data_IF_386626113063
#
_entry.id   IF_386626113063
#
_cell.length_a   1.000
_cell.length_b   1.000
_cell.length_c   1.000
_cell.angle_alpha   90.00
_cell.angle_beta   90.00
_cell.angle_gamma   90.00
#
_symmetry.space_group_name_H-M   'P 1'
#
loop_
_entity.id
_entity.type
_entity.pdbx_description
1 polymer ?
#
# COMPACT_ATOMS: atom_id res chain seq x y z
N UNK A 1 33.05 -11.40 -15.56
CA UNK A 1 33.55 -9.96 -15.60
C UNK A 1 32.90 -9.47 -14.24
N UNK A 2 33.46 -8.27 -13.12
CA UNK A 2 33.17 -8.02 -12.21
C UNK A 2 32.08 -6.62 -12.74
N UNK A 3 30.62 -7.11 -12.20
CA UNK A 3 29.87 -6.42 -12.50
C UNK A 3 30.20 -4.81 -11.58
N UNK A 4 29.60 -4.01 -12.47
CA UNK A 4 30.30 -2.39 -12.54
C UNK A 4 29.39 -2.07 -10.44
N UNK A 5 30.15 -1.70 -9.65
CA UNK A 5 29.30 -1.62 -8.27
C UNK A 5 28.15 -0.77 -8.39
N UNK A 6 26.79 -1.21 -8.77
CA UNK A 6 26.15 -0.38 -8.86
C UNK A 6 25.69 0.55 -7.28
N UNK A 7 26.32 2.09 -7.50
CA UNK A 7 26.08 2.37 -6.52
C UNK A 7 24.33 2.72 -6.23
N UNK A 8 24.48 2.29 -4.84
CA UNK A 8 23.19 2.06 -4.03
C UNK A 8 23.41 2.74 -2.66
N UNK A 9 23.70 3.77 -2.81
CA UNK A 9 23.72 4.52 -1.38
C UNK A 9 22.37 4.64 -0.82
N UNK A 10 21.88 4.16 -0.62
CA UNK A 10 20.43 3.92 0.79
C UNK A 10 20.26 5.61 1.01
N UNK A 11 18.62 5.84 1.15
CA UNK A 11 18.45 6.95 1.88
C UNK A 11 18.55 6.44 3.34
N UNK A 12 18.86 7.68 4.02
CA UNK A 12 18.62 7.70 5.53
C UNK A 12 17.99 6.60 6.23
N UNK A 13 16.81 6.70 5.63
CA UNK A 13 15.97 6.02 6.33
C UNK A 13 16.06 4.34 5.96
N UNK A 14 17.24 3.57 5.25
CA UNK A 14 17.42 2.96 5.03
C UNK A 14 16.18 2.18 4.13
N UNK A 15 14.97 2.67 2.73
CA UNK A 15 14.11 1.92 1.92
C UNK A 15 15.08 2.47 0.58
N UNK A 16 15.10 1.77 -0.37
CA UNK A 16 15.33 1.66 -1.55
C UNK A 16 14.11 2.59 -2.43
N UNK A 17 14.80 3.42 -3.45
CA UNK A 17 13.88 4.27 -4.12
C UNK A 17 13.57 3.66 -5.02
N UNK A 18 12.44 3.02 -5.56
CA UNK A 18 12.47 1.83 -7.39
C UNK A 18 12.98 2.60 -8.03
N UNK A 19 13.71 2.12 -9.12
CA UNK A 19 14.53 2.58 -10.48
C UNK A 19 13.53 3.09 -11.23
N UNK A 20 14.05 3.32 -12.46
CA UNK A 20 13.02 3.87 -13.63
C UNK A 20 13.36 2.34 -14.47
N UNK A 21 13.78 1.26 -14.60
CA UNK A 21 13.58 0.04 -14.81
C UNK A 21 12.32 -0.56 -13.72
N UNK A 22 12.57 -0.51 -12.26
CA UNK A 22 11.60 -1.13 -11.31
C UNK A 22 10.31 -0.49 -11.44
N UNK A 23 9.91 0.71 -12.30
CA UNK A 23 9.00 1.58 -13.22
C UNK A 23 8.25 1.09 -13.96
N UNK A 24 9.19 0.58 -14.96
CA UNK A 24 8.95 0.01 -16.47
C UNK A 24 8.75 -0.81 -16.49
N UNK A 25 8.95 -1.87 -15.43
CA UNK A 25 8.52 -3.04 -15.61
C UNK A 25 7.65 -4.00 -16.32
N UNK A 26 7.34 -4.84 -16.92
CA UNK A 26 5.72 -5.23 -17.00
C UNK A 26 5.22 -6.17 -16.33
N UNK A 27 3.95 -5.78 -16.25
CA UNK A 27 3.44 -7.02 -15.91
C UNK A 27 3.70 -8.12 -15.98
N UNK A 28 3.77 -9.47 -14.87
CA UNK A 28 4.10 -10.87 -15.65
C UNK A 28 2.68 -11.85 -15.78
N UNK A 29 2.27 -11.03 -16.88
CA UNK A 29 0.56 -11.57 -17.10
C UNK A 29 0.67 -12.82 -17.36
N UNK A 30 1.93 -13.93 -17.69
CA UNK A 30 1.44 -15.14 -17.96
C UNK A 30 1.94 -15.84 -16.65
N UNK A 31 1.95 -15.66 -15.19
CA UNK A 31 1.96 -15.94 -13.60
C UNK A 31 0.95 -15.28 -13.49
N UNK A 32 -0.26 -14.73 -13.67
CA UNK A 32 -1.81 -14.38 -13.48
C UNK A 32 -2.66 -16.13 -13.67
N UNK A 33 -3.04 -16.71 -14.08
CA UNK A 33 -3.00 -17.93 -14.30
C UNK A 33 -4.56 -18.10 -14.52
N UNK A 34 -4.78 -17.04 -14.98
CA UNK A 34 -6.47 -17.05 -15.13
C UNK A 34 -6.62 -17.29 -16.36
N UNK A 35 -8.19 -17.68 -16.48
CA UNK A 35 -8.79 -18.34 -17.87
C UNK A 35 -8.67 -17.33 -19.37
N UNK A 36 -8.83 -17.50 -20.15
CA UNK A 36 -9.27 -16.99 -21.44
C UNK A 36 -10.20 -15.90 -21.20
N UNK A 37 -11.17 -16.04 -20.97
CA UNK A 37 -12.07 -15.27 -21.11
C UNK A 37 -11.86 -14.14 -19.54
N UNK A 38 -11.25 -14.71 -18.47
CA UNK A 38 -10.67 -13.42 -17.61
C UNK A 38 -9.66 -12.53 -18.54
N UNK A 39 -8.48 -13.59 -19.14
CA UNK A 39 -7.36 -12.55 -19.80
C UNK A 39 -8.39 -11.47 -20.89
N UNK A 40 -9.25 -12.01 -21.27
CA UNK A 40 -9.81 -11.11 -22.71
C UNK A 40 -10.40 -9.66 -22.01
N UNK A 41 -10.88 -10.48 -20.38
CA UNK A 41 -11.67 -8.86 -19.42
C UNK A 41 -10.60 -8.38 -18.90
N UNK A 42 -9.23 -8.74 -18.45
CA UNK A 42 -8.04 -8.01 -18.46
C UNK A 42 -8.02 -6.94 -19.20
N UNK A 43 -7.69 -7.01 -20.34
CA UNK A 43 -7.54 -6.77 -22.00
C UNK A 43 -8.26 -5.58 -21.89
N UNK A 44 -9.60 -5.61 -21.91
CA UNK A 44 -10.88 -4.98 -22.03
C UNK A 44 -10.74 -3.98 -21.52
N UNK A 45 -10.16 -4.16 -20.00
CA UNK A 45 -9.73 -3.26 -19.02
C UNK A 45 -8.50 -2.66 -18.65
N UNK A 46 -7.74 -2.87 -19.42
CA UNK A 46 -6.56 -2.39 -19.22
C UNK A 46 -6.43 -0.60 -18.86
N UNK A 47 -7.09 -0.21 -19.37
CA UNK A 47 -7.46 1.56 -19.35
C UNK A 47 -7.67 1.75 -17.84
N UNK A 48 -8.37 1.03 -16.95
CA UNK A 48 -8.77 1.26 -15.66
C UNK A 48 -7.54 1.12 -14.90
N UNK A 49 -6.24 0.42 -15.03
CA UNK A 49 -5.29 0.08 -14.48
C UNK A 49 -4.24 1.07 -14.23
N UNK A 50 -4.44 0.95 -12.28
CA UNK A 50 -3.89 2.19 -11.82
C UNK A 50 -2.22 1.83 -11.29
N UNK A 51 -1.35 2.70 -11.36
CA UNK A 51 -0.07 2.32 -10.68
C UNK A 51 0.36 3.81 -9.90
N UNK A 52 0.70 3.70 -8.26
CA UNK A 52 0.75 4.14 -7.31
C UNK A 52 2.21 3.93 -7.01
N UNK A 53 3.06 4.85 -6.70
CA UNK A 53 4.05 4.59 -6.07
C UNK A 53 4.54 5.46 -5.08
N UNK A 54 5.32 5.00 -3.95
CA UNK A 54 5.48 5.14 -2.52
C UNK A 54 6.94 5.84 -2.37
N UNK A 55 7.11 7.13 -2.57
CA UNK A 55 8.27 7.49 -1.76
C UNK A 55 8.54 7.68 -0.44
N UNK A 56 8.98 6.73 0.34
CA UNK A 56 9.16 6.80 2.29
C UNK A 56 10.24 7.80 2.00
N UNK A 57 10.85 8.12 1.21
CA UNK A 57 12.52 9.12 1.47
C UNK A 57 11.46 10.29 1.38
N UNK A 58 10.82 10.48 1.14
CA UNK A 58 10.32 12.24 1.20
C UNK A 58 8.95 12.42 2.11
N UNK A 59 8.38 11.15 2.33
CA UNK A 59 7.27 11.21 2.91
C UNK A 59 6.99 9.92 3.61
N UNK A 60 7.60 10.17 4.98
CA UNK A 60 7.16 8.98 6.15
C UNK A 60 5.59 8.22 6.27
N UNK A 61 4.85 9.05 5.77
CA UNK A 61 3.32 8.27 5.62
C UNK A 61 3.26 7.85 4.75
N UNK A 62 4.07 7.82 3.45
CA UNK A 62 3.87 6.76 2.51
C UNK A 62 3.32 5.78 2.72
N UNK A 63 3.49 4.74 4.09
CA UNK A 63 3.77 3.65 4.63
C UNK A 63 1.95 3.39 4.85
N UNK A 64 1.30 4.43 5.63
CA UNK A 64 0.13 4.63 5.89
C UNK A 64 -0.56 4.77 4.70
N UNK A 65 -0.46 5.42 3.66
CA UNK A 65 -1.11 5.86 2.70
C UNK A 65 -1.28 4.57 1.66
N UNK A 66 -0.20 3.99 1.21
CA UNK A 66 -0.02 2.56 0.32
C UNK A 66 -1.09 1.54 1.23
N UNK A 67 -0.76 1.03 2.44
CA UNK A 67 -1.76 0.37 3.47
C UNK A 67 -3.59 1.03 3.10
N UNK A 68 -3.68 2.07 3.78
CA UNK A 68 -5.05 2.21 3.55
C UNK A 68 -5.72 2.48 2.22
N UNK A 69 -4.39 2.29 1.12
CA UNK A 69 -4.69 2.43 -0.11
C UNK A 69 -5.36 0.53 -0.53
N UNK A 70 -4.36 -0.03 -0.39
CA UNK A 70 -4.71 -2.00 0.22
C UNK A 70 -5.81 -2.15 0.51
N UNK A 71 -6.40 -1.48 1.77
CA UNK A 71 -7.36 -1.84 2.77
C UNK A 71 -9.03 -1.69 1.61
N UNK A 72 -8.58 -0.72 0.76
CA UNK A 72 -9.94 -0.73 0.24
C UNK A 72 -10.25 -1.30 -0.51
N UNK A 73 -9.54 -2.27 -0.75
CA UNK A 73 -9.73 -3.28 -2.28
C UNK A 73 -10.03 -4.79 -1.00
N UNK A 74 -9.88 -4.36 0.19
CA UNK A 74 -9.81 -5.80 1.45
C UNK A 74 -8.61 -6.55 1.04
N UNK A 75 -7.62 -5.85 0.56
CA UNK A 75 -5.89 -6.85 0.39
C UNK A 75 -5.54 -6.22 1.79
N UNK A 76 -5.40 -7.25 2.56
CA UNK A 76 -4.70 -7.06 3.76
C UNK A 76 -3.48 -7.29 3.57
N UNK A 77 -2.41 -6.57 4.09
CA UNK A 77 -1.04 -6.84 3.76
C UNK A 77 -0.64 -7.25 4.71
N UNK A 78 -0.82 -8.40 5.31
CA UNK A 78 -0.11 -9.59 6.34
C UNK A 78 1.27 -10.06 5.91
N UNK A 79 2.50 -9.75 6.85
CA UNK A 79 3.74 -10.45 6.55
C UNK A 79 3.71 -11.72 6.26
N UNK A 80 2.63 -12.51 7.02
CA UNK A 80 2.86 -13.83 7.24
C UNK A 80 2.26 -15.15 6.19
N UNK A 81 1.17 -14.54 5.37
CA UNK A 81 0.53 -14.99 4.71
C UNK A 81 -0.97 -14.01 4.14
N UNK A 82 -1.50 -15.03 3.18
CA UNK A 82 -2.50 -14.75 3.05
C UNK A 82 -3.99 -14.49 3.79
N UNK A 83 -4.51 -13.37 4.01
CA UNK A 83 -5.42 -13.14 4.78
C UNK A 83 -6.44 -14.11 4.54
N UNK A 84 -6.92 -15.59 5.08
CA UNK A 84 -8.12 -16.21 5.26
C UNK A 84 -9.25 -15.94 4.99
N UNK A 85 -9.72 -14.46 5.28
CA UNK A 85 -11.11 -13.89 4.22
C UNK A 85 -10.84 -13.24 3.18
N UNK A 86 -10.04 -12.94 2.66
CA UNK A 86 -9.68 -12.00 1.45
C UNK A 86 -10.29 -13.36 0.09
N UNK A 87 -10.73 -12.86 -0.58
CA UNK A 87 -10.88 -12.98 -2.25
C UNK A 87 -9.37 -12.99 -3.03
N UNK A 88 -8.23 -12.91 -2.35
CA UNK A 88 -6.92 -12.31 -2.97
C UNK A 88 -6.13 -13.48 -2.66
N UNK A 89 -5.24 -14.28 -3.95
CA UNK A 89 -4.40 -14.92 -3.49
C UNK A 89 -2.99 -14.46 -4.48
N UNK A 90 -1.99 -14.98 -3.10
CA UNK A 90 -0.42 -14.66 -4.00
C UNK A 90 -0.30 -15.63 -5.15
N UNK A 91 0.03 -15.69 -6.38
CA UNK A 91 -0.20 -16.06 -7.78
C UNK A 91 1.37 -16.10 -8.17
N UNK A 92 2.12 -15.47 -7.82
CA UNK A 92 3.61 -15.05 -7.98
C UNK A 92 4.17 -14.33 -7.11
N UNK A 93 5.15 -14.74 -6.72
CA UNK A 93 6.20 -13.82 -6.06
C UNK A 93 7.60 -14.15 -6.37
N UNK A 94 8.71 -13.06 -6.51
CA UNK A 94 10.44 -13.24 -6.71
C UNK A 94 11.01 -12.24 -6.21
N UNK A 95 12.12 -12.09 -5.72
CA UNK A 95 13.31 -11.28 -5.27
C UNK A 95 14.08 -11.01 -6.64
N UNK A 96 14.01 -9.59 -6.50
CA UNK A 96 15.12 -9.45 -7.13
C UNK A 96 16.61 -9.48 -6.83
N UNK A 97 16.96 -9.93 -5.47
CA UNK A 97 18.14 -10.57 -5.01
C UNK A 97 17.84 -12.10 -4.71
N UNK A 98 18.18 -13.06 -4.71
CA UNK A 98 18.04 -14.36 -3.74
C UNK A 98 18.74 -14.91 -3.12
N UNK A 99 19.75 -13.61 -2.47
CA UNK A 99 20.30 -14.01 -1.17
C UNK A 99 19.73 -13.90 0.23
N UNK A 100 19.99 -15.50 0.81
CA UNK A 100 19.70 -15.72 2.32
C UNK A 100 20.75 -14.72 3.04
N UNK A 101 20.45 -14.02 4.26
CA UNK A 101 18.87 -13.05 4.32
C UNK A 101 18.90 -12.50 2.71
N UNK A 102 17.63 -11.70 2.66
CA UNK A 102 17.84 -10.59 1.38
C UNK A 102 18.45 -9.40 1.88
N UNK A 103 19.60 -8.57 1.30
CA UNK A 103 20.20 -7.70 1.10
C UNK A 103 19.60 -6.01 1.63
N UNK A 104 19.47 -5.63 2.09
CA UNK A 104 18.93 -4.28 2.36
C UNK A 104 18.56 -3.15 1.42
N UNK A 105 19.36 -3.50 -0.04
CA UNK A 105 18.26 -3.31 -1.17
C UNK A 105 17.33 -3.91 -1.61
N UNK A 106 17.33 -5.15 -1.48
CA UNK A 106 16.45 -6.16 -2.22
C UNK A 106 15.10 -5.84 -1.83
N UNK A 107 14.76 -5.85 -3.18
CA UNK A 107 13.03 -5.73 -3.65
C UNK A 107 12.42 -6.98 -3.84
N UNK A 108 11.56 -6.75 -3.34
CA UNK A 108 10.28 -8.04 -3.75
C UNK A 108 9.13 -8.07 -4.48
N UNK A 109 8.74 -8.51 -5.53
CA UNK A 109 7.32 -8.36 -6.40
C UNK A 109 6.46 -9.24 -6.06
N UNK A 110 5.35 -9.01 -5.94
CA UNK A 110 4.37 -9.97 -5.21
C UNK A 110 2.88 -9.75 -6.43
N UNK A 111 2.59 -10.88 -6.70
CA UNK A 111 1.57 -10.85 -8.11
C UNK A 111 0.54 -11.56 -7.07
N UNK A 112 -0.57 -10.40 -6.61
CA UNK A 112 -1.83 -10.90 -6.10
C UNK A 112 -3.25 -11.29 -7.17
N UNK A 113 -3.60 -12.24 -7.04
CA UNK A 113 -5.01 -12.24 -7.95
C UNK A 113 -6.47 -12.62 -7.47
N UNK A 114 -7.50 -12.77 -7.78
CA UNK A 114 -8.38 -12.81 -7.37
C UNK A 114 -8.68 -14.56 -7.15
N UNK A 115 -8.65 -15.00 -6.26
CA UNK A 115 -9.30 -16.51 -6.15
C UNK A 115 -10.00 -17.11 -7.19
N UNK A 116 -11.30 -16.40 -7.44
CA UNK A 116 -12.25 -16.34 -8.09
C UNK A 116 -11.89 -15.97 -9.78
N UNK A 117 -10.73 -15.48 -9.97
CA UNK A 117 -10.02 -15.27 -11.25
C UNK A 117 -8.80 -16.69 -11.43
N UNK A 118 -8.58 -16.94 -10.51
CA UNK A 118 -7.17 -17.93 -10.89
C UNK A 118 -8.03 -19.22 -11.19
N UNK A 119 -7.53 -19.70 -12.55
CA UNK A 119 -7.56 -20.73 -12.90
C UNK A 119 -5.94 -21.86 -13.41
N UNK A 120 -6.11 -22.81 -12.04
CA UNK A 120 -5.45 -23.97 -11.65
C UNK A 120 -5.68 -25.00 -12.92
N UNK A 121 -6.11 -24.95 -13.81
CA UNK A 121 -5.92 -25.27 -14.27
C UNK A 121 -4.51 -25.36 -15.59
N UNK A 122 -4.62 -23.98 -15.52
CA UNK A 122 -3.50 -23.22 -16.30
C UNK A 122 -1.98 -23.48 -15.78
N UNK A 123 -1.72 -24.42 -14.48
CA UNK A 123 -0.84 -24.40 -13.68
C UNK A 123 -0.33 -26.33 -13.88
N UNK A 124 -1.29 -26.84 -15.02
CA UNK A 124 -1.56 -28.51 -14.97
C UNK A 124 -2.32 -28.69 -13.68
N UNK A 125 -2.81 -28.23 -12.35
CA UNK A 125 -3.35 -28.40 -11.57
C UNK A 125 -4.66 -29.28 -12.32
N UNK A 126 -4.59 -30.96 -12.02
CA UNK A 126 -6.62 -31.65 -12.41
C UNK A 126 -7.29 -30.92 -11.68
N UNK A 127 -6.90 -30.63 -10.51
CA UNK A 127 -8.36 -30.22 -9.84
C UNK A 127 -7.80 -28.62 -9.39
N UNK A 128 -8.86 -28.08 -9.04
CA UNK A 128 -9.52 -26.49 -8.56
C UNK A 128 -9.55 -26.11 -6.95
N UNK A 129 -8.73 -26.11 -6.41
CA UNK A 129 -8.43 -25.95 -4.71
C UNK A 129 -9.23 -24.55 -3.96
N UNK A 130 -9.71 -23.75 -5.06
CA UNK A 130 -10.05 -22.28 -4.97
C UNK A 130 -11.57 -22.42 -3.76
N UNK A 131 -11.33 -21.63 -3.01
CA UNK A 131 -12.79 -21.64 -2.01
C UNK A 131 -13.96 -21.06 -2.99
N UNK A 132 -14.04 -20.18 -4.00
CA UNK A 132 -15.28 -19.41 -4.34
C UNK A 132 -15.23 -20.12 -5.88
N UNK A 133 -16.68 -20.44 -6.43
CA UNK A 133 -16.48 -20.81 -8.12
C UNK A 133 -15.66 -19.63 -9.00
N UNK A 134 -15.14 -20.36 -10.30
CA UNK A 134 -14.34 -19.60 -11.42
C UNK A 134 -15.31 -18.80 -11.64
N UNK A 135 -15.38 -17.38 -11.77
CA UNK A 135 -15.70 -16.25 -12.11
C UNK A 135 -15.45 -15.49 -13.64
N UNK A 136 -13.94 -15.97 -13.55
CA UNK A 136 -13.34 -15.20 -14.70
C UNK A 136 -13.02 -13.63 -14.15
N UNK A 137 -12.84 -13.65 -12.97
CA UNK A 137 -12.33 -12.01 -12.37
C UNK A 137 -11.08 -11.47 -13.15
N UNK A 138 -11.91 -10.07 -13.44
CA UNK A 138 -10.25 -9.24 -13.89
C UNK A 138 -9.21 -9.10 -12.95
N UNK A 139 -9.80 -8.81 -11.34
CA UNK A 139 -8.95 -8.41 -10.53
C UNK A 139 -7.48 -8.78 -10.35
N UNK A 140 -6.50 -8.23 -10.05
CA UNK A 140 -5.22 -8.65 -10.00
C UNK A 140 -4.62 -7.38 -9.75
N UNK A 141 -3.34 -7.50 -8.64
CA UNK A 141 -2.20 -6.44 -8.17
C UNK A 141 -1.21 -7.12 -8.16
N UNK A 142 -0.19 -5.97 -8.62
CA UNK A 142 1.20 -6.00 -7.92
C UNK A 142 1.61 -5.38 -7.72
N UNK A 143 2.45 -5.66 -6.35
CA UNK A 143 2.56 -5.13 -5.08
C UNK A 143 4.21 -5.16 -5.16
N UNK A 144 4.59 -4.53 -4.76
CA UNK A 144 6.13 -3.73 -4.91
C UNK A 144 6.72 -3.73 -3.39
N UNK A 145 7.84 -4.45 -2.49
CA UNK A 145 7.67 -4.69 -1.00
C UNK A 145 9.43 -4.06 -0.83
N UNK A 146 9.71 -3.58 0.51
CA UNK A 146 11.13 -3.55 0.64
C UNK A 146 10.92 -4.81 1.53
N UNK A 147 11.58 -5.85 1.44
CA UNK A 147 11.55 -7.13 2.97
C UNK A 147 11.92 -6.84 4.04
N UNK A 148 13.07 -6.01 4.12
CA UNK A 148 13.83 -5.67 5.29
C UNK A 148 13.08 -5.13 6.10
N UNK A 149 11.88 -3.90 5.61
CA UNK A 149 11.13 -3.56 6.45
C UNK A 149 9.89 -3.34 6.24
N UNK A 150 9.15 -4.52 5.24
CA UNK A 150 7.95 -4.98 4.93
C UNK A 150 7.28 -3.21 4.13
N UNK A 151 8.30 -2.20 4.14
CA UNK A 151 7.21 -1.09 3.41
C UNK A 151 6.81 -1.27 1.89
N UNK A 152 5.98 -0.83 1.57
CA UNK A 152 5.24 -1.12 0.55
C UNK A 152 5.72 0.22 -0.66
N UNK A 153 6.63 -0.12 -1.62
CA UNK A 153 7.11 0.55 -2.25
C UNK A 153 6.38 1.17 -4.01
N UNK A 154 5.32 0.16 -4.27
CA UNK A 154 4.18 0.38 -5.08
C UNK A 154 3.24 -0.35 -5.15
N UNK A 155 1.89 -0.12 -5.39
CA UNK A 155 0.98 -0.74 -5.96
C UNK A 155 0.51 -0.63 -7.59
N UNK A 156 0.28 -1.62 -8.49
CA UNK A 156 -0.44 -1.43 -9.24
C UNK A 156 -1.39 -2.34 -9.48
N UNK A 157 -2.48 -2.17 -10.95
CA UNK A 157 -3.18 -3.06 -11.22
C UNK A 157 -4.61 -3.01 -11.41
N UNK A 158 -5.74 -3.91 -11.32
CA UNK A 158 -6.64 -3.61 -11.71
C UNK A 158 -7.38 -4.04 -10.28
N UNK A 159 -8.01 -3.31 -9.62
CA UNK A 159 -8.93 -4.06 -8.05
C UNK A 159 -10.05 -4.16 -7.97
N UNK A 160 -10.70 -4.03 -9.31
CA UNK A 160 -12.16 -4.26 -9.53
C UNK A 160 -12.62 -5.78 -9.99
N UNK A 161 -13.81 -5.95 -8.94
CA UNK A 161 -14.13 -7.69 -9.06
C UNK A 161 -15.08 -6.74 -10.46
N UNK A 162 -15.62 -8.41 -10.43
CA UNK A 162 -16.54 -8.50 -11.40
C UNK A 162 -18.26 -9.09 -10.85
N UNK A 163 -19.10 -8.57 -11.17
CA UNK A 163 -20.62 -8.90 -10.45
C UNK A 163 -20.48 -10.32 -9.85
N UNK A 164 -20.51 -11.14 -10.75
CA UNK A 164 -19.83 -12.39 -10.68
C UNK A 164 -19.54 -13.20 -8.85
N UNK A 165 -18.49 -12.26 -9.28
CA UNK A 165 -17.24 -12.12 -8.14
C UNK A 165 -17.69 -12.13 -7.21
N UNK A 166 -18.12 -10.51 -6.69
CA UNK A 166 -19.04 -9.95 -5.65
C UNK A 166 -20.07 -10.83 -5.25
N UNK A 167 -20.72 -11.55 -6.00
CA UNK A 167 -21.54 -12.67 -5.52
C UNK A 167 -21.72 -13.64 -5.16
N UNK A 168 -19.98 -13.87 -5.55
CA UNK A 168 -19.83 -15.62 -5.30
C UNK A 168 -19.44 -15.97 -3.77
N UNK A 169 -20.36 -17.30 -3.91
CA UNK A 169 -20.26 -17.58 -2.20
C UNK A 169 -18.56 -18.64 -2.17
N UNK A 170 -18.96 -18.95 -1.01
CA UNK A 170 -17.58 -19.73 -0.96
C UNK A 170 -18.20 -21.41 -1.55
N UNK A 171 -17.78 -21.97 -2.16
CA UNK A 171 -18.27 -23.39 -3.12
C UNK A 171 -17.10 -24.39 -2.39
N UNK A 172 -16.50 -24.31 -1.53
CA UNK A 172 -15.73 -25.64 -0.86
C UNK A 172 -15.84 -25.26 0.28
N UNK A 173 -16.14 -25.26 1.44
CA UNK A 173 -16.44 -25.41 2.71
C UNK A 173 -15.14 -26.32 3.04
N UNK A 174 -14.12 -25.95 4.04
CA UNK A 174 -12.71 -26.74 4.67
C UNK A 174 -13.24 -28.32 5.07
N UNK A 175 -12.77 -29.41 4.51
CA UNK A 175 -13.18 -30.77 4.59
C UNK A 175 -12.60 -30.74 6.20
N UNK A 176 -12.49 -30.41 6.36
CA UNK A 176 -12.49 -30.54 8.37
C UNK A 176 -14.29 -29.88 8.70
N UNK A 177 -14.50 -30.48 9.88
CA UNK A 177 -15.28 -29.90 10.22
C UNK A 177 -14.89 -28.84 11.56
N UNK A 178 -14.40 -27.79 11.59
CA UNK A 178 -13.97 -26.99 12.59
C UNK A 178 -14.99 -27.50 13.56
N UNK A 179 -14.47 -27.98 15.08
CA UNK A 179 -15.02 -28.17 16.13
C UNK A 179 -16.00 -27.36 16.65
N UNK A 180 -17.52 -27.65 16.83
CA UNK A 180 -18.16 -26.80 17.14
C UNK A 180 -17.54 -25.72 18.56
N UNK A 181 -16.70 -26.08 19.32
CA UNK A 181 -15.88 -25.39 20.14
C UNK A 181 -14.85 -24.32 19.37
N UNK A 182 -14.47 -24.74 18.42
CA UNK A 182 -14.02 -23.68 17.37
C UNK A 182 -14.51 -22.74 17.02
N UNK A 183 -15.83 -23.22 16.14
CA UNK A 183 -16.70 -22.02 16.06
C UNK A 183 -17.01 -20.92 16.96
N UNK A 184 -17.77 -21.86 17.92
CA UNK A 184 -18.45 -20.97 19.26
C UNK A 184 -17.60 -20.28 19.87
N UNK A 185 -16.36 -20.61 19.91
CA UNK A 185 -14.72 -19.68 20.56
C UNK A 185 -14.38 -18.45 19.74
N UNK A 186 -15.03 -18.96 18.35
CA UNK A 186 -14.28 -17.96 16.82
C UNK A 186 -15.45 -16.68 17.39
N UNK A 187 -16.90 -17.42 17.18
CA UNK A 187 -17.81 -16.03 16.74
C UNK A 187 -18.33 -15.78 17.98
N UNK A 188 -18.46 -16.66 19.48
CA UNK A 188 -19.06 -15.67 20.62
C UNK A 188 -18.34 -14.13 20.70
N UNK A 189 -17.24 -14.05 20.60
CA UNK A 189 -15.93 -12.46 20.74
C UNK A 189 -17.01 -11.49 19.43
N UNK A 190 -17.02 -11.96 18.23
CA UNK A 190 -17.66 -11.00 17.25
C UNK A 190 -19.22 -11.09 17.53
N UNK A 191 -19.95 -11.48 17.83
CA UNK A 191 -21.22 -11.53 18.51
C UNK A 191 -20.99 -10.18 19.83
N UNK A 192 -20.42 -10.73 20.38
CA UNK A 192 -20.13 -9.85 21.49
C UNK A 192 -19.60 -8.68 21.61
N UNK A 193 -18.55 -8.54 20.65
CA UNK A 193 -18.20 -7.02 19.96
C UNK A 193 -19.27 -6.00 19.66
N UNK A 194 -19.92 -6.77 18.52
CA UNK A 194 -20.91 -5.80 17.78
C UNK A 194 -22.07 -5.43 18.63
N UNK A 195 -22.68 -6.28 20.09
CA UNK A 195 -23.41 -5.29 20.89
C UNK A 195 -22.86 -4.19 21.58
N UNK A 196 -21.24 -3.96 21.96
CA UNK A 196 -20.82 -3.38 22.70
C UNK A 196 -20.49 -2.11 21.81
N UNK A 197 -20.30 -2.54 20.60
CA UNK A 197 -20.05 -1.32 19.33
C UNK A 197 -21.26 -0.50 18.97
N UNK A 198 -22.10 -1.58 18.98
CA UNK A 198 -23.07 -0.39 17.95
C UNK A 198 -23.98 0.43 19.75
N UNK A 199 -24.29 -0.61 20.69
CA UNK A 199 -24.36 0.69 22.01
C UNK A 199 -23.39 1.67 22.04
N UNK A 200 -22.24 1.41 21.88
CA UNK A 200 -21.56 2.45 22.32
C UNK A 200 -21.89 4.15 21.23
N UNK A 201 -21.96 3.21 19.55
CA UNK A 201 -21.92 4.11 18.65
C UNK A 201 -23.61 4.98 18.98
N UNK A 202 -24.31 3.93 18.94
CA UNK A 202 -26.11 4.61 19.14
C UNK A 202 -25.61 5.71 20.63
N UNK A 203 -25.04 5.40 21.91
CA UNK A 203 -25.37 6.21 22.79
C UNK A 203 -24.40 7.35 22.71
N UNK A 204 -23.41 7.50 21.55
CA UNK A 204 -22.64 8.68 21.71
C UNK A 204 -23.32 9.48 20.46
N UNK A 205 -24.10 9.11 19.28
CA UNK A 205 -24.98 9.35 18.00
C UNK A 205 -26.17 10.25 19.23
N UNK A 206 -26.54 9.70 20.42
CA UNK A 206 -27.83 10.34 21.15
C UNK A 206 -27.21 11.15 21.91
N UNK A 207 -26.03 10.87 22.41
CA UNK A 207 -25.47 12.39 23.47
C UNK A 207 -25.21 13.58 22.59
N UNK A 208 -24.85 13.25 21.51
CA UNK A 208 -24.38 14.12 20.24
C UNK A 208 -26.01 15.18 19.60
N UNK A 209 -26.67 14.21 19.28
CA UNK A 209 -27.93 15.12 18.86
C UNK A 209 -28.99 15.79 20.28
N UNK A 210 -28.69 15.33 21.56
CA UNK A 210 -29.54 15.73 22.33
C UNK A 210 -28.53 17.32 22.80
N UNK A 211 -27.25 17.19 22.80
CA UNK A 211 -26.21 18.18 23.02
C UNK A 211 -26.57 19.49 22.09
N UNK A 212 -26.71 19.27 21.14
CA UNK A 212 -27.06 20.09 19.73
C UNK A 212 -28.94 20.39 19.92
N UNK A 213 -29.80 19.76 20.38
CA UNK A 213 -30.88 20.24 21.08
C UNK A 213 -30.84 21.24 21.99
N UNK A 214 -29.90 21.01 22.67
CA UNK A 214 -29.86 21.44 24.29
C UNK A 214 -29.42 22.96 23.58
N UNK A 215 -28.10 23.09 23.10
CA UNK A 215 -27.61 23.90 22.52
C UNK A 215 -28.66 25.18 21.38
N UNK A 216 -29.50 24.42 20.83
CA UNK A 216 -30.11 25.19 19.85
C UNK A 216 -30.90 25.97 21.00
N UNK A 217 -31.96 25.27 21.80
CA UNK A 217 -32.96 26.05 22.61
C UNK A 217 -32.30 26.94 23.71
N UNK A 218 -30.72 26.88 24.28
CA UNK A 218 -30.41 27.60 24.27
C UNK A 218 -30.25 29.76 23.50
N UNK A 219 -30.00 29.16 22.38
CA UNK A 219 -29.80 30.45 21.94
C UNK A 219 -31.23 31.06 21.69
N UNK A 220 -32.24 30.63 21.84
CA UNK A 220 -33.53 30.90 22.29
C UNK A 220 -33.86 31.69 23.18
N UNK A 221 -33.32 31.88 24.50
CA UNK A 221 -33.80 32.06 25.59
C UNK A 221 -32.46 33.22 25.83
N UNK A 222 -31.74 33.48 25.21
CA UNK A 222 -30.42 34.84 24.73
C UNK A 222 -31.29 35.95 25.66
N UNK A 223 -31.38 36.80 25.67
CA UNK A 223 -31.87 38.41 26.09
C UNK A 223 -31.26 38.88 24.81
N UNK A 224 -31.89 39.98 23.72
CA UNK A 224 -31.49 40.62 22.88
C UNK A 224 -30.20 41.36 22.61
N UNK A 225 -29.30 41.07 21.70
CA UNK A 225 -28.09 41.93 21.73
C UNK A 225 -28.47 42.99 21.40
N UNK A 226 -27.80 44.34 22.18
CA UNK A 226 -27.96 45.96 21.63
C UNK A 226 -27.40 45.92 20.63
N UNK A 227 -27.30 47.06 19.85
CA UNK A 227 -27.67 47.15 18.17
C UNK A 227 -25.82 47.28 18.49
N UNK A 228 -25.04 47.23 17.32
CA UNK A 228 -23.44 47.34 17.30
C UNK A 228 -23.55 48.64 16.67
N UNK A 229 -22.33 49.55 17.69
CA UNK A 229 -22.52 51.12 17.43
C UNK A 229 -21.26 51.12 16.14
N UNK A 230 -21.43 51.09 15.08
CA UNK A 230 -20.78 50.89 13.61
C UNK A 230 -19.81 52.09 13.64
N UNK A 231 -18.98 52.04 14.03
CA UNK A 231 -18.19 53.43 13.46
C UNK A 231 -16.51 52.34 13.55
N UNK A 232 -16.01 51.72 12.41
CA UNK A 232 -14.86 51.53 11.78
C UNK A 232 -13.88 52.28 11.15
N UNK A 233 -12.81 52.60 11.80
CA UNK A 233 -12.03 53.76 10.71
C UNK A 233 -10.82 53.24 9.72
N UNK A 234 -10.85 53.71 8.53
CA UNK A 234 -10.10 53.00 7.23
C UNK A 234 -8.95 52.54 7.27
N UNK A 235 -8.29 51.68 6.52
CA UNK A 235 -7.73 50.75 6.83
C UNK A 235 -6.43 51.57 6.19
N UNK A 236 -4.91 51.99 7.13
CA UNK A 236 -3.96 52.42 6.25
C UNK A 236 -3.16 52.06 5.48
N UNK A 237 -3.46 52.03 4.15
CA UNK A 237 -2.60 51.47 3.29
C UNK A 237 -1.17 52.26 3.15
N UNK A 238 -0.07 51.69 3.82
CA UNK A 238 1.35 51.71 3.19
C UNK A 238 2.41 50.57 3.53
N UNK A 239 2.52 49.74 2.88
CA UNK A 239 3.54 48.72 2.81
C UNK A 239 4.83 49.01 2.33
N UNK A 240 5.95 48.86 3.03
CA UNK A 240 7.21 50.08 2.29
C UNK A 240 7.95 48.59 1.27
N UNK A 241 8.57 49.22 0.07
CA UNK A 241 8.96 48.33 -1.06
C UNK A 241 10.22 47.42 -0.47
N UNK A 242 10.36 45.97 -1.15
CA UNK A 242 11.56 45.43 -0.22
C UNK A 242 12.74 45.71 -0.62
N UNK A 243 13.90 45.86 -0.02
CA UNK A 243 14.96 46.21 -0.73
C UNK A 243 15.63 44.84 -1.02
N UNK A 244 16.16 44.75 -2.19
CA UNK A 244 16.98 43.41 -3.28
C UNK A 244 18.32 44.10 -2.86
N UNK A 245 19.03 43.81 -1.74
CA UNK A 245 20.69 43.26 -2.13
C UNK A 245 21.01 41.60 -1.41
N UNK A 246 21.05 41.18 -2.40
CA UNK A 246 22.28 39.70 -2.12
C UNK A 246 23.23 39.87 -2.69
N UNK A 247 24.56 39.56 -1.65
CA UNK A 247 25.57 39.54 -2.21
C UNK A 247 26.11 38.46 -3.12
N UNK A 248 27.17 39.09 -4.11
CA UNK A 248 27.58 38.17 -5.08
C UNK A 248 28.59 37.12 -4.03
N UNK A 249 27.93 35.34 -5.11
CA UNK A 249 28.93 34.35 -4.18
C UNK A 249 30.55 34.08 -4.72
N UNK A 250 31.27 34.01 -3.32
CA UNK A 250 32.41 33.94 -3.26
C UNK A 250 32.78 32.41 -3.67
N UNK A 251 32.92 32.03 -5.30
CA UNK A 251 33.54 30.89 -5.26
C UNK A 251 34.98 30.61 -5.09
N UNK A 252 35.61 29.79 -4.72
CA UNK A 252 37.14 29.28 -4.36
C UNK A 252 36.90 28.02 -4.31
N UNK A 253 36.97 26.60 -5.08
CA UNK A 253 37.53 25.20 -4.67
C UNK A 253 38.79 25.62 -4.58
N UNK A 254 39.74 24.76 -3.93
CA UNK A 254 41.04 24.29 -3.61
C UNK A 254 41.47 23.24 -4.99
N UNK A 255 42.42 22.84 -5.56
CA UNK A 255 42.93 22.06 -6.33
C UNK A 255 43.06 20.50 -5.65
N UNK A 256 42.75 19.92 -6.13
CA UNK A 256 43.29 18.27 -6.12
C UNK A 256 44.09 17.68 -6.05
N UNK A 257 45.15 17.16 -4.96
CA UNK A 257 46.31 16.85 -4.84
C UNK A 257 46.52 15.38 -5.21
N UNK A 258 47.61 14.78 -5.57
CA UNK A 258 47.84 13.74 -6.63
C UNK A 258 48.49 12.86 -5.31
N UNK A 259 47.76 12.28 -4.41
CA UNK A 259 49.02 11.25 -4.14
C UNK A 259 48.59 9.88 -4.44
N UNK A 260 49.89 9.50 -5.23
CA UNK A 260 50.36 8.80 -5.78
C UNK A 260 50.75 7.48 -4.93
N UNK A 261 50.35 6.28 -4.24
CA UNK A 261 51.53 5.29 -3.75
C UNK A 261 51.40 3.81 -4.31
N UNK A 262 52.64 3.28 -4.00
CA UNK A 262 53.15 2.21 -5.13
C UNK A 262 52.36 1.03 -4.17
N UNK A 263 52.25 -0.33 -5.71
CA UNK A 263 51.87 -1.24 -5.63
C UNK A 263 52.61 -1.98 -5.11
N UNK A 264 52.05 -2.79 -3.68
CA UNK A 264 52.98 -4.12 -2.82
C UNK A 264 52.13 -5.41 -3.47
N UNK A 265 52.77 -6.08 -4.61
CA UNK A 265 52.81 -7.82 -4.52
C UNK A 265 52.96 -8.24 -3.66
N UNK A 266 52.18 -9.26 -3.49
CA UNK A 266 52.46 -10.08 -2.48
C UNK A 266 52.07 -11.42 -3.66
N UNK A 267 53.13 -12.32 -3.70
CA UNK A 267 53.17 -13.30 -4.26
C UNK A 267 52.71 -14.36 -3.14
N UNK A 268 51.81 -15.52 -3.43
CA UNK A 268 51.56 -16.64 -2.43
C UNK A 268 52.10 -17.81 -3.51
N UNK A 269 53.15 -18.80 -3.07
CA UNK A 269 53.19 -19.57 -3.30
C UNK A 269 53.22 -20.40 -2.01
N UNK A 270 52.31 -21.93 -2.02
CA UNK A 270 52.56 -23.12 -1.50
C UNK A 270 51.53 -24.08 -0.70
N UNK A 271 51.54 -25.04 -1.71
CA UNK A 271 50.51 -26.24 -0.72
C UNK A 271 49.74 -27.05 -1.64
#
# INVERSE_FOLDING_TARGET
MPGKPKDRTLPPNGIPRLTAADINRKLPKNKMFVSDAGAAAIVAKSHLVFDLVYDHTANPSAQVDAISHLARYNVHHDPDGPCPTGHWSIAWSNHKDRSSPPAIWSIKYILMVCTCGYDHTKRNSKNRTAAFPLTDCPAHLEITVHPPTGAILRVRGLAEHNAACDSAMLEHRPHQPVAAIVYRTALEPLSSVALVFLSGFIYVFILKKLEFIYGFFSLFLAPPIPPPASRLPPPASRLPPPASHLPPPTSRLPPPGLTVTPSHSHTHSGG
#
